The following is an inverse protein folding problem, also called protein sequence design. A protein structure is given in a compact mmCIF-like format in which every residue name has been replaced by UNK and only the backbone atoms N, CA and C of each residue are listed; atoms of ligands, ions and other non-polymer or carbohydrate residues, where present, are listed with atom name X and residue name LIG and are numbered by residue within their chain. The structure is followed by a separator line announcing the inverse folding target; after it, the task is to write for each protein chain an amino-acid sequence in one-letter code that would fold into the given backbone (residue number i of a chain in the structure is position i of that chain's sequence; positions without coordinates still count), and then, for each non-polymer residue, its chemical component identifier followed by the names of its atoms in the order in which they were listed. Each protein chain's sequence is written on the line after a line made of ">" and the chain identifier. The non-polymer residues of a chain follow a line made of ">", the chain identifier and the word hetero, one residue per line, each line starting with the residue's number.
data_IF_637979356314
#
_entry.id   IF_637979356314
#
_cell.length_a   1.000
_cell.length_b   1.000
_cell.length_c   1.000
_cell.angle_alpha   90.00
_cell.angle_beta   90.00
_cell.angle_gamma   90.00
#
_symmetry.space_group_name_H-M   'P 1'
#
loop_
_entity.id
_entity.type
_entity.pdbx_description
1 polymer ?
#
# COMPACT_ATOMS: atom_id res chain seq x y z
N UNK A 1 -54.03 -33.35 -74.20
CA UNK A 1 -54.32 -34.95 -75.35
C UNK A 1 -53.13 -35.57 -75.43
N UNK A 2 -53.02 -37.15 -75.05
CA UNK A 2 -52.04 -38.11 -75.44
C UNK A 2 -50.56 -37.34 -75.16
N UNK A 3 -50.44 -38.33 -74.27
CA UNK A 3 -49.71 -39.55 -74.54
C UNK A 3 -48.55 -40.34 -75.75
N UNK A 4 -47.83 -41.06 -75.46
CA UNK A 4 -46.50 -41.76 -75.62
C UNK A 4 -44.99 -41.29 -76.37
N UNK A 5 -44.14 -41.94 -76.14
CA UNK A 5 -43.67 -43.43 -75.54
C UNK A 5 -42.36 -43.63 -74.78
N UNK A 6 -42.58 -44.90 -74.66
CA UNK A 6 -41.69 -45.84 -75.04
C UNK A 6 -41.28 -45.74 -75.90
N UNK A 7 -39.30 -45.99 -75.02
CA UNK A 7 -38.43 -47.11 -75.54
C UNK A 7 -37.46 -46.91 -74.74
N UNK A 8 -37.70 -48.55 -73.54
CA UNK A 8 -37.13 -50.24 -74.01
C UNK A 8 -35.76 -49.94 -74.78
N UNK A 9 -34.55 -50.65 -74.30
CA UNK A 9 -33.98 -51.44 -75.16
C UNK A 9 -32.28 -51.72 -73.63
N UNK A 10 -32.73 -52.54 -72.29
CA UNK A 10 -32.53 -53.98 -72.94
C UNK A 10 -31.14 -54.39 -72.61
N UNK A 11 -30.45 -54.99 -71.63
CA UNK A 11 -31.00 -56.19 -71.11
C UNK A 11 -30.24 -56.57 -70.00
N UNK A 12 -30.11 -57.68 -69.41
CA UNK A 12 -29.70 -58.85 -68.15
C UNK A 12 -29.82 -59.07 -67.11
N UNK A 13 -31.28 -59.18 -66.51
CA UNK A 13 -31.34 -60.31 -65.56
C UNK A 13 -30.13 -60.77 -64.50
N UNK A 14 -31.06 -60.26 -63.58
CA UNK A 14 -30.95 -61.37 -62.42
C UNK A 14 -32.11 -60.42 -61.23
N UNK A 15 -34.00 -60.56 -60.99
CA UNK A 15 -33.88 -62.10 -60.31
C UNK A 15 -33.82 -61.94 -59.14
N UNK A 16 -34.40 -60.99 -58.20
CA UNK A 16 -34.66 -61.57 -56.79
C UNK A 16 -35.52 -60.11 -55.93
N UNK A 17 -36.80 -59.75 -56.00
CA UNK A 17 -37.52 -59.75 -54.87
C UNK A 17 -37.21 -58.74 -53.71
N UNK A 18 -37.79 -57.96 -53.75
CA UNK A 18 -38.28 -57.20 -52.47
C UNK A 18 -37.61 -56.87 -51.08
N UNK A 19 -37.43 -55.10 -50.47
CA UNK A 19 -36.43 -55.10 -49.33
C UNK A 19 -37.42 -55.34 -48.27
N UNK A 20 -36.86 -55.93 -47.33
CA UNK A 20 -37.62 -55.96 -46.09
C UNK A 20 -36.36 -56.13 -45.20
N UNK A 21 -35.36 -55.10 -44.07
CA UNK A 21 -35.06 -55.19 -43.06
C UNK A 21 -34.24 -53.71 -43.50
N UNK A 22 -34.88 -52.56 -42.65
CA UNK A 22 -34.20 -51.63 -41.84
C UNK A 22 -33.45 -51.99 -41.04
N UNK A 23 -32.17 -52.72 -41.68
CA UNK A 23 -31.05 -52.62 -40.02
C UNK A 23 -30.02 -51.23 -40.06
N UNK A 24 -30.70 -50.32 -39.94
CA UNK A 24 -30.44 -48.93 -39.95
C UNK A 24 -29.09 -49.54 -38.24
N UNK A 25 -27.48 -49.82 -38.66
CA UNK A 25 -26.67 -49.65 -37.24
C UNK A 25 -26.44 -48.46 -37.12
N UNK A 26 -27.11 -48.14 -35.71
CA UNK A 26 -26.89 -46.83 -35.27
C UNK A 26 -25.44 -47.16 -34.76
N UNK A 27 -24.89 -46.59 -35.34
CA UNK A 27 -22.98 -46.85 -34.82
C UNK A 27 -23.10 -45.69 -34.06
N UNK A 28 -23.03 -45.51 -32.77
CA UNK A 28 -22.67 -44.02 -31.91
C UNK A 28 -21.52 -43.32 -32.40
N UNK A 29 -21.74 -42.27 -33.01
CA UNK A 29 -20.68 -40.96 -33.49
C UNK A 29 -19.10 -41.67 -32.73
N UNK A 30 -18.52 -42.15 -33.08
CA UNK A 30 -17.09 -42.56 -32.45
C UNK A 30 -16.51 -41.79 -31.81
N UNK A 31 -16.81 -42.00 -30.41
CA UNK A 31 -16.58 -41.42 -28.91
C UNK A 31 -15.05 -41.91 -29.30
N UNK A 32 -14.20 -40.36 -29.64
CA UNK A 32 -12.63 -39.99 -29.80
C UNK A 32 -12.19 -41.40 -28.84
N UNK A 33 -11.43 -42.07 -29.61
CA UNK A 33 -10.52 -43.09 -28.67
C UNK A 33 -9.54 -42.19 -28.10
N UNK A 34 -9.87 -41.33 -27.06
CA UNK A 34 -8.79 -40.55 -26.14
C UNK A 34 -8.01 -42.14 -25.49
N UNK A 35 -7.35 -42.17 -25.71
CA UNK A 35 -6.79 -43.80 -25.20
C UNK A 35 -7.18 -43.87 -23.76
N UNK A 36 -7.68 -44.87 -23.13
CA UNK A 36 -8.26 -45.53 -22.37
C UNK A 36 -8.43 -44.60 -20.80
N UNK A 37 -9.51 -44.76 -19.76
CA UNK A 37 -10.03 -43.80 -18.94
C UNK A 37 -8.45 -44.60 -17.70
N UNK A 38 -7.46 -44.98 -18.19
CA UNK A 38 -6.52 -45.43 -17.53
C UNK A 38 -5.16 -44.52 -17.06
N UNK A 39 -5.17 -43.44 -18.34
CA UNK A 39 -4.60 -42.72 -17.95
C UNK A 39 -4.87 -41.26 -16.71
N UNK A 40 -4.09 -41.56 -15.52
CA UNK A 40 -4.24 -41.42 -14.66
C UNK A 40 -3.61 -40.07 -14.82
N UNK A 41 -4.31 -38.69 -14.66
CA UNK A 41 -3.82 -37.19 -14.94
C UNK A 41 -3.57 -36.34 -14.16
N UNK A 42 -2.51 -36.40 -13.01
CA UNK A 42 -2.31 -35.76 -11.72
C UNK A 42 -2.28 -34.25 -11.99
N UNK A 43 -2.76 -34.01 -12.63
CA UNK A 43 -2.95 -32.42 -12.75
C UNK A 43 -4.24 -32.19 -13.40
N UNK A 44 -4.95 -32.96 -13.52
CA UNK A 44 -6.40 -32.62 -14.26
C UNK A 44 -8.04 -33.75 -12.83
N UNK A 45 -7.34 -34.53 -12.17
CA UNK A 45 -7.49 -34.60 -10.63
C UNK A 45 -7.05 -33.55 -9.97
N UNK A 46 -8.20 -32.94 -9.64
CA UNK A 46 -7.85 -31.49 -8.29
C UNK A 46 -7.08 -32.79 -7.07
N UNK A 47 -6.69 -31.98 -6.40
CA UNK A 47 -6.96 -32.53 -5.10
C UNK A 47 -8.50 -32.78 -4.65
N UNK A 48 -9.44 -32.84 -5.35
CA UNK A 48 -10.38 -32.51 -5.23
C UNK A 48 -11.39 -34.18 -3.93
N UNK A 49 -10.17 -35.29 -4.19
CA UNK A 49 -10.54 -36.43 -3.72
C UNK A 49 -9.76 -36.41 -2.28
N UNK A 50 -8.44 -35.62 -2.35
CA UNK A 50 -8.02 -35.41 -0.62
C UNK A 50 -8.87 -34.45 0.53
N UNK A 51 -9.87 -33.87 -0.12
CA UNK A 51 -10.67 -33.17 1.08
C UNK A 51 -11.80 -34.53 1.30
N UNK A 52 -12.21 -35.75 0.55
CA UNK A 52 -12.61 -36.79 1.59
C UNK A 52 -12.45 -36.39 2.69
N UNK A 53 -13.47 -35.99 3.54
CA UNK A 53 -13.60 -35.84 5.25
C UNK A 53 -12.52 -36.72 5.69
N UNK A 54 -11.44 -36.38 6.16
CA UNK A 54 -10.28 -37.01 6.26
C UNK A 54 -11.05 -36.45 8.09
N UNK A 55 -12.08 -37.55 7.98
CA UNK A 55 -12.77 -38.11 9.84
C UNK A 55 -11.73 -38.29 11.35
N UNK A 56 -11.33 -36.92 11.01
CA UNK A 56 -10.21 -37.02 12.38
C UNK A 56 -11.00 -36.70 13.62
N UNK A 57 -11.11 -38.29 13.99
CA UNK A 57 -11.49 -38.62 15.40
C UNK A 57 -12.98 -39.24 14.66
N UNK A 58 -13.03 -40.30 15.43
CA UNK A 58 -14.70 -40.88 15.73
C UNK A 58 -15.80 -40.19 16.40
N UNK A 59 -16.70 -39.80 16.14
CA UNK A 59 -18.02 -38.57 15.90
C UNK A 59 -17.59 -38.57 17.81
N UNK A 60 -17.64 -39.17 18.16
CA UNK A 60 -17.95 -39.26 19.86
C UNK A 60 -16.39 -38.08 20.10
N UNK A 61 -14.90 -38.59 19.79
CA UNK A 61 -14.65 -37.44 20.33
C UNK A 61 -14.14 -36.28 19.67
N UNK A 62 -15.03 -36.13 18.93
CA UNK A 62 -15.08 -34.24 18.68
C UNK A 62 -16.11 -34.17 19.07
N UNK A 63 -17.45 -34.47 19.73
CA UNK A 63 -18.56 -34.02 20.45
C UNK A 63 -17.93 -33.78 22.23
N UNK A 64 -17.02 -34.74 22.25
CA UNK A 64 -16.25 -34.36 23.31
C UNK A 64 -15.01 -33.20 23.36
N UNK A 65 -14.20 -32.96 22.08
CA UNK A 65 -13.80 -31.76 22.02
C UNK A 65 -14.26 -30.35 22.08
N UNK A 66 -15.67 -30.73 21.56
CA UNK A 66 -16.72 -29.43 21.29
C UNK A 66 -17.04 -29.26 22.65
N UNK A 67 -17.55 -30.34 23.68
CA UNK A 67 -18.48 -30.09 24.77
C UNK A 67 -17.33 -29.39 25.84
N UNK A 68 -16.12 -29.72 25.65
CA UNK A 68 -14.80 -29.13 26.46
C UNK A 68 -14.67 -27.74 26.54
N UNK A 69 -14.19 -27.48 25.15
CA UNK A 69 -14.37 -26.19 24.58
C UNK A 69 -15.16 -25.15 24.95
N UNK A 70 -16.53 -25.43 24.96
CA UNK A 70 -18.06 -24.41 25.30
C UNK A 70 -17.58 -24.55 26.91
N UNK A 71 -17.35 -25.54 27.56
CA UNK A 71 -16.99 -25.51 29.22
C UNK A 71 -15.89 -24.43 29.60
N UNK A 72 -14.99 -24.30 28.41
CA UNK A 72 -14.05 -23.60 28.58
C UNK A 72 -13.99 -22.23 28.36
N UNK A 73 -15.23 -22.17 27.64
CA UNK A 73 -15.40 -20.49 27.40
C UNK A 73 -16.31 -19.71 28.10
N UNK A 74 -17.17 -21.17 29.14
CA UNK A 74 -17.91 -20.70 29.93
C UNK A 74 -17.19 -20.46 31.45
N UNK A 75 -16.16 -21.39 31.78
CA UNK A 75 -15.47 -20.81 32.84
C UNK A 75 -14.60 -19.25 32.47
N UNK A 76 -14.01 -19.17 31.22
CA UNK A 76 -13.16 -18.13 30.89
C UNK A 76 -14.62 -16.83 31.03
N UNK A 77 -16.27 -16.58 30.33
CA UNK A 77 -16.89 -15.54 30.61
C UNK A 77 -16.96 -15.73 32.32
N UNK A 78 -17.45 -17.15 32.52
CA UNK A 78 -17.53 -16.51 34.17
C UNK A 78 -16.91 -16.35 34.86
N UNK A 79 -15.46 -16.09 34.72
CA UNK A 79 -14.25 -15.87 35.69
C UNK A 79 -14.38 -14.38 35.11
N UNK A 80 -14.38 -13.81 33.75
CA UNK A 80 -14.19 -12.33 33.73
C UNK A 80 -15.38 -11.55 34.56
N UNK A 81 -16.59 -12.38 34.24
CA UNK A 81 -17.70 -11.56 34.76
C UNK A 81 -17.70 -11.29 36.43
N UNK A 82 -17.21 -12.78 37.31
CA UNK A 82 -17.49 -12.78 37.87
C UNK A 82 -16.44 -11.71 38.82
N UNK A 83 -14.34 -11.47 38.20
CA UNK A 83 -13.83 -10.81 38.62
C UNK A 83 -14.12 -9.06 38.22
N UNK A 84 -15.59 -8.76 37.28
CA UNK A 84 -15.29 -7.42 36.78
C UNK A 84 -16.89 -6.90 37.92
N UNK A 85 -17.90 -7.93 38.37
CA UNK A 85 -19.06 -7.16 38.48
C UNK A 85 -18.87 -6.37 40.05
N UNK A 86 -17.83 -6.16 41.03
CA UNK A 86 -17.74 -5.43 41.77
C UNK A 86 -16.77 -4.04 41.48
N UNK A 87 -16.38 -3.87 39.98
CA UNK A 87 -15.77 -3.05 39.79
C UNK A 87 -16.71 -1.42 39.62
N UNK A 88 -17.82 -2.14 38.51
CA UNK A 88 -18.18 -0.77 38.49
C UNK A 88 -18.72 0.48 39.68
N UNK A 89 -17.40 1.13 39.95
CA UNK A 89 -17.56 2.59 40.00
C UNK A 89 -18.55 3.17 39.58
N UNK A 90 -19.32 4.36 40.01
CA UNK A 90 -20.22 4.88 39.00
C UNK A 90 -19.17 5.89 38.66
N UNK A 91 -19.08 6.08 37.22
CA UNK A 91 -18.44 7.47 36.64
C UNK A 91 -19.13 8.46 36.65
N UNK A 92 -18.90 9.22 37.42
CA UNK A 92 -19.82 10.66 37.82
C UNK A 92 -18.39 11.26 37.13
N UNK A 93 -18.47 12.02 36.39
CA UNK A 93 -18.25 12.95 35.39
C UNK A 93 -18.81 14.27 35.96
N UNK A 94 -17.62 14.95 36.38
CA UNK A 94 -17.36 16.00 37.43
C UNK A 94 -17.61 17.32 37.00
N UNK A 95 -18.41 17.33 35.73
CA UNK A 95 -18.86 18.10 35.04
C UNK A 95 -18.48 19.57 35.57
N UNK A 96 -17.05 20.06 35.85
CA UNK A 96 -16.79 21.03 35.72
C UNK A 96 -15.85 21.98 34.74
N UNK A 97 -16.94 23.11 34.81
CA UNK A 97 -15.79 24.53 33.55
C UNK A 97 -14.87 24.37 33.68
N UNK A 98 -14.58 24.02 32.37
CA UNK A 98 -12.83 24.36 32.23
C UNK A 98 -12.55 26.22 31.76
N UNK A 99 -11.75 27.00 32.82
CA UNK A 99 -12.19 28.32 33.59
C UNK A 99 -10.87 29.05 31.89
N UNK A 100 -11.06 29.58 30.92
CA UNK A 100 -10.10 30.36 29.97
C UNK A 100 -9.14 31.22 30.91
N UNK A 101 -7.79 30.73 30.65
CA UNK A 101 -6.09 31.81 30.97
C UNK A 101 -7.17 33.06 30.49
N UNK A 102 -6.68 33.98 31.17
CA UNK A 102 -7.05 35.52 31.22
C UNK A 102 -5.95 36.40 29.91
N UNK A 103 -4.93 34.97 29.98
CA UNK A 103 -3.81 36.17 29.08
C UNK A 103 -4.26 36.06 27.47
N UNK A 104 -3.90 37.59 26.97
CA UNK A 104 -4.36 37.37 25.09
C UNK A 104 -3.76 36.65 24.35
N UNK A 105 -4.19 35.84 23.90
CA UNK A 105 -3.60 34.16 23.24
C UNK A 105 -2.99 34.80 21.99
N UNK A 106 -2.90 36.02 21.53
CA UNK A 106 -2.08 36.50 20.63
C UNK A 106 -1.48 37.69 20.85
N UNK A 107 -0.10 38.33 20.76
CA UNK A 107 0.78 39.39 21.20
C UNK A 107 1.02 39.51 20.18
N UNK A 108 1.44 40.94 19.12
CA UNK A 108 2.05 41.25 17.82
C UNK A 108 3.94 41.36 18.41
N UNK A 109 4.88 40.48 17.69
CA UNK A 109 5.88 39.86 17.64
C UNK A 109 6.62 41.75 17.79
N UNK A 110 7.25 41.62 18.77
CA UNK A 110 8.02 42.86 18.77
C UNK A 110 9.24 43.39 17.61
N UNK A 111 9.24 42.22 17.23
CA UNK A 111 10.28 43.05 15.54
C UNK A 111 9.55 41.92 14.54
N UNK A 112 8.30 42.69 13.90
CA UNK A 112 7.53 42.47 12.80
C UNK A 112 8.55 41.79 11.77
N UNK A 113 10.11 41.59 11.34
CA UNK A 113 10.88 41.19 10.63
C UNK A 113 10.23 41.86 8.96
N UNK A 114 11.19 42.21 8.53
CA UNK A 114 11.42 42.53 7.07
C UNK A 114 12.34 43.68 6.86
N UNK A 115 13.18 43.16 5.87
CA UNK A 115 13.98 44.32 5.06
C UNK A 115 12.94 45.26 4.46
N UNK A 116 12.89 46.96 4.53
CA UNK A 116 12.10 47.77 3.70
C UNK A 116 13.43 47.90 2.04
N UNK A 117 13.19 46.74 1.53
CA UNK A 117 13.98 47.44 0.25
C UNK A 117 13.16 48.14 -0.55
N UNK A 118 14.26 49.17 -0.83
CA UNK A 118 13.62 50.58 -2.10
C UNK A 118 12.77 49.67 -2.95
N UNK A 119 11.39 50.45 -3.84
CA UNK A 119 10.63 49.88 -4.26
C UNK A 119 9.85 48.96 -4.09
N UNK A 120 9.98 47.99 -2.77
CA UNK A 120 8.89 47.10 -2.17
C UNK A 120 7.13 48.21 -2.25
N UNK A 121 6.35 47.90 -2.43
CA UNK A 121 4.71 48.34 -2.33
C UNK A 121 4.53 49.86 -3.59
N UNK A 122 5.56 50.45 -3.63
CA UNK A 122 5.66 51.84 -4.67
C UNK A 122 4.44 51.95 -6.18
N UNK A 123 5.01 50.57 -6.17
CA UNK A 123 3.47 50.33 -8.11
C UNK A 123 2.29 50.48 -7.29
N UNK A 124 2.17 49.30 -6.11
CA UNK A 124 0.81 48.58 -5.66
C UNK A 124 0.41 49.89 -4.96
N UNK A 125 0.95 50.93 -4.45
CA UNK A 125 0.13 52.27 -3.76
C UNK A 125 -0.65 52.98 -4.66
N UNK A 126 0.78 53.61 -5.95
CA UNK A 126 0.64 54.48 -6.77
C UNK A 126 -1.01 53.70 -7.59
N UNK A 127 -1.16 52.60 -7.84
CA UNK A 127 -2.04 51.78 -8.28
C UNK A 127 -3.38 52.24 -8.06
N UNK A 128 -3.19 51.50 -6.63
CA UNK A 128 -4.58 51.97 -5.15
C UNK A 128 -4.84 53.25 -5.36
N UNK A 129 -3.95 54.52 -5.21
CA UNK A 129 -4.15 56.13 -5.59
C UNK A 129 -4.82 56.62 -6.98
N UNK A 130 -5.08 55.62 -7.97
CA UNK A 130 -5.33 56.02 -9.37
C UNK A 130 -4.76 56.25 -10.26
N UNK A 131 -3.73 56.48 -9.50
CA UNK A 131 -2.21 56.81 -10.89
C UNK A 131 -2.01 55.22 -11.95
N UNK A 132 -2.32 55.49 -13.13
CA UNK A 132 -1.85 54.70 -13.99
C UNK A 132 -0.31 55.15 -14.78
N UNK A 133 0.68 54.25 -14.47
CA UNK A 133 1.99 54.42 -15.20
C UNK A 133 1.79 53.58 -16.02
N UNK A 134 2.62 53.73 -16.89
CA UNK A 134 2.85 52.96 -17.80
C UNK A 134 4.30 51.99 -17.57
N UNK A 135 4.18 50.68 -17.74
CA UNK A 135 5.23 49.90 -17.52
C UNK A 135 6.41 50.74 -18.44
N UNK A 136 7.63 51.06 -18.10
CA UNK A 136 8.63 51.09 -18.83
C UNK A 136 9.90 49.92 -18.95
N UNK A 137 9.54 48.94 -19.43
CA UNK A 137 10.49 48.15 -19.43
C UNK A 137 11.23 48.36 -20.93
N UNK A 138 12.52 48.52 -20.60
CA UNK A 138 13.72 48.88 -21.85
C UNK A 138 13.95 50.18 -21.76
N UNK A 139 14.66 50.67 -20.83
CA UNK A 139 15.56 52.20 -20.87
C UNK A 139 16.65 52.01 -19.77
N UNK A 140 17.80 51.60 -20.16
CA UNK A 140 19.11 51.98 -20.08
C UNK A 140 19.61 51.80 -18.43
N UNK A 141 19.62 51.23 -17.48
CA UNK A 141 20.36 51.50 -16.40
C UNK A 141 21.60 50.72 -16.91
N UNK A 142 22.31 50.97 -17.99
CA UNK A 142 23.54 50.74 -17.95
C UNK A 142 24.62 50.96 -16.87
N UNK A 143 24.70 50.44 -15.27
CA UNK A 143 25.31 51.12 -14.35
C UNK A 143 26.14 50.22 -13.20
N UNK A 144 27.09 49.81 -13.94
CA UNK A 144 27.90 49.29 -13.37
C UNK A 144 28.14 48.75 -11.70
N UNK A 145 28.17 47.34 -11.79
CA UNK A 145 28.46 46.37 -10.66
C UNK A 145 29.07 47.17 -9.46
N UNK A 146 29.42 47.33 -8.11
CA UNK A 146 30.30 47.57 -7.55
C UNK A 146 30.48 45.71 -7.18
N UNK A 147 32.64 45.96 -6.37
CA UNK A 147 32.91 44.74 -6.39
C UNK A 147 32.47 44.02 -4.75
N UNK A 148 32.43 42.97 -5.13
CA UNK A 148 32.00 42.00 -4.13
C UNK A 148 33.39 42.14 -2.95
N UNK A 149 32.69 42.59 -1.57
CA UNK A 149 33.76 42.50 -0.63
C UNK A 149 33.50 41.16 0.75
N UNK A 150 34.40 40.50 1.13
CA UNK A 150 34.13 39.42 1.55
C UNK A 150 33.90 39.86 3.10
N UNK A 151 32.82 38.48 3.47
CA UNK A 151 32.47 39.10 4.83
C UNK A 151 32.87 37.81 5.72
N UNK A 152 33.39 37.99 7.23
CA UNK A 152 34.17 36.60 7.90
C UNK A 152 33.67 35.82 8.31
N UNK A 153 34.74 34.52 8.26
CA UNK A 153 34.48 33.58 9.32
C UNK A 153 33.88 33.73 10.54
N UNK A 154 33.15 32.85 11.24
CA UNK A 154 33.15 32.68 13.10
C UNK A 154 33.45 31.42 13.37
N UNK A 155 34.57 31.26 14.43
CA UNK A 155 34.75 29.97 15.33
C UNK A 155 35.22 30.93 16.26
N UNK A 156 35.47 30.25 17.38
CA UNK A 156 34.54 28.92 18.10
C UNK A 156 34.19 29.67 19.47
N UNK A 157 33.19 28.59 20.29
CA UNK A 157 32.76 28.11 21.52
C UNK A 157 31.33 27.83 21.55
N UNK A 158 31.18 26.21 21.29
CA UNK A 158 31.07 25.25 22.43
C UNK A 158 30.24 25.06 23.70
N UNK A 159 29.21 24.25 23.12
CA UNK A 159 28.49 23.34 24.41
C UNK A 159 28.51 22.09 23.47
N UNK A 160 28.74 21.01 24.28
CA UNK A 160 28.83 19.52 24.02
C UNK A 160 27.83 18.86 23.72
N UNK A 161 27.64 18.19 23.37
CA UNK A 161 27.12 16.31 23.04
C UNK A 161 26.88 15.80 21.60
N UNK A 162 27.18 14.50 21.47
CA UNK A 162 26.91 13.58 20.65
C UNK A 162 27.21 13.77 19.55
N UNK A 163 28.53 13.30 18.83
CA UNK A 163 28.59 12.72 17.23
C UNK A 163 27.69 12.82 15.84
N UNK A 164 27.31 13.73 15.53
CA UNK A 164 26.58 13.99 14.09
C UNK A 164 26.95 12.80 13.55
N UNK A 165 26.34 11.78 13.72
CA UNK A 165 26.09 11.31 11.99
C UNK A 165 25.18 11.83 11.28
N UNK A 166 25.84 11.63 9.79
CA UNK A 166 25.71 12.75 8.76
C UNK A 166 24.42 13.06 8.28
N UNK A 167 23.79 14.21 8.65
CA UNK A 167 22.63 15.28 8.22
C UNK A 167 22.67 14.35 6.89
N UNK A 168 22.26 13.29 6.36
CA UNK A 168 21.32 13.09 5.12
C UNK A 168 20.50 13.95 4.67
N UNK A 169 20.90 15.11 4.58
CA UNK A 169 19.88 16.34 3.86
C UNK A 169 19.22 15.56 2.56
N UNK A 170 17.72 14.99 2.29
CA UNK A 170 17.26 14.85 1.39
C UNK A 170 15.55 13.46 1.45
N UNK A 171 15.35 13.89 0.51
CA UNK A 171 13.29 13.36 0.28
C UNK A 171 13.51 12.11 0.91
N UNK A 172 12.85 11.75 1.99
CA UNK A 172 13.58 10.62 2.87
C UNK A 172 12.08 9.80 2.49
N UNK A 173 12.54 8.50 2.41
CA UNK A 173 10.91 7.48 2.29
C UNK A 173 10.96 6.63 3.52
N UNK A 174 9.57 6.78 3.87
CA UNK A 174 9.36 6.28 5.57
C UNK A 174 9.11 4.66 4.92
N UNK A 175 9.98 3.77 5.59
CA UNK A 175 10.35 2.42 5.02
C UNK A 175 9.32 1.96 6.69
N UNK A 176 9.48 2.11 7.59
CA UNK A 176 8.83 1.88 9.09
C UNK A 176 9.13 2.49 9.95
N UNK A 177 8.16 1.88 10.78
CA UNK A 177 8.37 2.70 12.22
C UNK A 177 8.61 1.53 13.61
N UNK A 178 9.21 1.83 14.25
CA UNK A 178 9.66 0.77 15.20
C UNK A 178 9.54 1.55 16.95
N UNK A 179 9.45 0.77 18.13
CA UNK A 179 9.45 1.53 19.67
C UNK A 179 10.71 1.18 19.57
N UNK A 180 12.07 0.92 19.24
CA UNK A 180 13.12 1.19 19.89
C UNK A 180 14.34 1.39 18.57
N UNK A 181 15.66 1.89 18.91
CA UNK A 181 16.17 2.39 18.07
C UNK A 181 17.29 0.65 17.15
N UNK A 182 17.41 -0.18 18.13
CA UNK A 182 18.01 -1.07 17.95
C UNK A 182 16.85 -2.05 17.10
N UNK A 183 16.09 -2.24 17.14
CA UNK A 183 14.72 -2.83 16.51
C UNK A 183 14.45 -2.38 14.99
N UNK A 184 14.65 -0.65 15.23
CA UNK A 184 14.73 0.36 13.61
C UNK A 184 15.86 -0.18 13.29
N UNK A 185 17.39 -0.22 13.36
CA UNK A 185 18.57 -1.09 12.96
C UNK A 185 18.19 -2.75 12.01
N UNK A 186 17.76 -3.42 12.80
CA UNK A 186 17.88 -4.58 12.85
C UNK A 186 16.75 -5.25 11.33
N UNK A 187 15.62 -4.00 11.76
CA UNK A 187 14.65 -4.27 10.77
C UNK A 187 15.06 -3.74 9.71
N UNK A 188 16.05 -2.61 9.75
CA UNK A 188 16.75 -1.95 8.42
C UNK A 188 17.60 -3.35 7.69
N UNK A 189 18.47 -3.94 8.04
CA UNK A 189 18.91 -5.10 7.84
C UNK A 189 18.49 -5.90 7.05
N UNK A 190 17.27 -6.56 7.81
CA UNK A 190 16.42 -7.52 7.47
C UNK A 190 16.31 -7.01 5.87
N UNK A 191 15.34 -5.99 5.84
CA UNK A 191 14.76 -5.56 4.30
C UNK A 191 16.03 -4.92 3.63
N UNK A 192 17.53 -4.80 3.73
CA UNK A 192 18.69 -4.59 2.63
C UNK A 192 18.75 -6.06 2.30
N UNK A 193 18.28 -7.66 3.18
CA UNK A 193 18.25 -8.70 2.48
C UNK A 193 16.99 -9.06 1.55
N UNK A 194 16.05 -9.06 2.41
CA UNK A 194 14.57 -9.06 1.40
C UNK A 194 15.08 -8.54 0.26
N UNK A 195 15.52 -7.08 0.15
CA UNK A 195 15.35 -6.23 -1.15
C UNK A 195 16.74 -5.77 -1.76
N UNK A 196 17.17 -5.93 -2.22
CA UNK A 196 19.15 -6.05 -2.72
C UNK A 196 18.63 -4.69 -3.15
N UNK A 197 17.68 -4.19 -3.91
CA UNK A 197 18.06 -2.79 -4.52
C UNK A 197 17.95 -1.78 -3.74
N UNK A 198 18.36 -1.75 -2.34
CA UNK A 198 18.02 -1.14 -1.34
C UNK A 198 19.65 -1.11 -0.72
N UNK A 199 20.15 -2.13 -1.12
CA UNK A 199 21.96 -2.28 -0.52
C UNK A 199 22.97 -0.89 -0.72
N UNK A 200 22.91 -0.12 -1.34
CA UNK A 200 23.23 0.81 -2.40
C UNK A 200 22.73 2.50 -1.52
N UNK A 201 21.39 2.13 -0.72
CA UNK A 201 20.81 3.41 -0.11
C UNK A 201 20.61 3.46 1.45
N UNK A 202 21.11 5.02 1.47
CA UNK A 202 21.12 5.31 2.99
C UNK A 202 20.20 5.37 3.54
N UNK A 203 20.44 5.05 5.51
CA UNK A 203 19.16 5.33 5.89
C UNK A 203 19.21 6.15 7.09
N UNK A 204 18.61 6.71 7.19
CA UNK A 204 18.21 7.46 8.73
C UNK A 204 17.09 6.73 9.60
N UNK A 205 17.50 6.93 10.68
CA UNK A 205 16.57 6.76 12.16
C UNK A 205 15.92 8.17 12.78
N UNK A 206 14.55 8.59 12.56
CA UNK A 206 13.99 9.56 13.17
C UNK A 206 13.46 9.45 14.48
N UNK A 207 13.95 9.79 15.66
CA UNK A 207 13.33 10.07 16.67
C UNK A 207 12.02 10.60 16.65
N UNK A 208 10.58 10.18 17.12
CA UNK A 208 9.46 10.75 16.71
C UNK A 208 8.51 10.55 18.62
N UNK A 209 7.59 11.49 18.30
CA UNK A 209 6.69 11.14 19.60
C UNK A 209 5.83 10.81 19.06
N UNK A 210 4.82 9.20 18.91
CA UNK A 210 3.73 9.20 18.62
C UNK A 210 2.49 9.41 19.57
N UNK A 211 1.14 8.93 19.59
CA UNK A 211 0.39 9.01 20.86
C UNK A 211 0.79 7.65 21.90
N UNK A 212 0.92 6.77 21.47
CA UNK A 212 1.35 5.55 21.68
C UNK A 212 2.93 5.17 22.57
N UNK A 213 3.94 6.37 22.69
CA UNK A 213 5.36 6.31 23.35
C UNK A 213 6.28 7.07 22.37
N UNK A 214 7.64 6.72 22.38
CA UNK A 214 8.72 6.95 21.84
C UNK A 214 8.81 6.32 20.41
N UNK A 215 8.84 6.44 19.34
CA UNK A 215 8.62 6.03 18.39
C UNK A 215 10.08 6.45 17.02
N UNK A 216 10.51 5.55 16.80
CA UNK A 216 12.07 5.52 15.70
C UNK A 216 11.79 5.26 14.28
N UNK A 217 11.18 6.68 13.73
CA UNK A 217 10.94 6.37 11.96
C UNK A 217 12.17 5.88 11.33
N UNK A 218 12.28 4.76 10.53
CA UNK A 218 12.71 4.02 9.39
C UNK A 218 12.95 4.78 8.36
N UNK A 219 13.93 5.47 7.59
CA UNK A 219 13.50 6.47 6.27
C UNK A 219 14.94 5.78 5.58
N UNK A 220 14.61 5.21 4.18
CA UNK A 220 15.19 5.34 3.00
C UNK A 220 15.80 6.59 2.41
N UNK A 221 17.05 7.27 2.01
CA UNK A 221 17.50 8.51 1.92
C UNK A 221 17.89 8.13 0.53
N UNK A 222 17.49 7.85 -0.45
CA UNK A 222 17.59 7.98 -2.03
C UNK A 222 18.38 8.82 -2.56
N UNK A 223 18.41 10.21 -1.97
CA UNK A 223 19.06 11.65 -1.93
C UNK A 223 18.02 12.73 -2.86
N UNK A 224 17.11 11.89 -4.21
CA UNK A 224 16.15 13.09 -4.46
C UNK A 224 14.92 12.21 -4.79
N UNK A 225 13.70 13.48 -5.25
CA UNK A 225 12.16 13.31 -5.10
C UNK A 225 11.92 11.95 -6.26
N UNK A 226 12.22 12.30 -6.91
CA UNK A 226 12.01 11.19 -8.47
C UNK A 226 12.50 9.54 -7.73
N UNK A 227 13.70 9.39 -7.39
CA UNK A 227 14.39 8.38 -7.07
C UNK A 227 14.05 8.05 -5.64
N UNK A 228 13.57 9.11 -4.90
CA UNK A 228 12.29 8.38 -3.80
C UNK A 228 10.87 7.80 -3.61
N UNK A 229 10.22 8.48 -5.20
CA UNK A 229 9.00 7.72 -5.72
C UNK A 229 9.06 6.54 -6.10
N UNK A 230 10.38 6.38 -6.97
CA UNK A 230 10.70 5.28 -7.71
C UNK A 230 10.88 3.89 -7.03
N UNK A 231 11.82 4.17 -5.96
CA UNK A 231 11.92 3.32 -5.11
C UNK A 231 10.60 2.85 -3.95
N UNK A 232 9.83 3.76 -4.06
CA UNK A 232 8.57 3.39 -3.40
C UNK A 232 7.61 2.70 -4.11
N UNK A 233 7.54 3.07 -5.54
CA UNK A 233 6.63 2.37 -6.35
C UNK A 233 6.98 0.73 -6.43
N UNK A 234 8.05 0.64 -6.62
CA UNK A 234 9.23 -0.99 -6.54
C UNK A 234 8.72 -1.44 -5.11
N UNK A 235 8.98 -0.88 -3.91
CA UNK A 235 8.74 -1.62 -2.60
C UNK A 235 7.29 -2.01 -2.78
N UNK A 236 6.17 -1.17 -2.85
CA UNK A 236 5.23 -1.69 -3.45
C UNK A 236 4.62 -2.76 -3.75
N UNK A 237 5.03 -2.97 -5.28
CA UNK A 237 5.33 -4.27 -5.87
C UNK A 237 5.40 -5.55 -5.52
N UNK A 238 6.54 -5.27 -4.30
CA UNK A 238 6.89 -6.63 -4.02
C UNK A 238 5.96 -6.52 -2.65
N UNK A 239 4.98 -5.97 -2.24
CA UNK A 239 3.81 -5.75 -0.95
C UNK A 239 4.48 -5.19 0.61
N UNK A 240 5.85 -4.22 0.28
CA UNK A 240 6.48 -3.86 1.04
C UNK A 240 5.27 -2.55 1.18
N UNK A 241 5.10 -2.11 2.88
CA UNK A 241 4.51 -0.14 3.06
C UNK A 241 5.45 0.50 3.05
N UNK A 242 5.16 1.73 2.23
CA UNK A 242 6.34 3.12 1.73
C UNK A 242 5.50 4.07 1.78
N UNK A 243 6.31 5.23 2.50
CA UNK A 243 5.87 6.76 2.51
C UNK A 243 6.71 7.74 2.11
N UNK A 244 6.59 8.37 0.80
CA UNK A 244 7.50 9.38 0.59
C UNK A 244 7.61 10.45 1.32
N UNK A 245 8.26 11.31 2.24
CA UNK A 245 8.17 12.43 2.99
C UNK A 245 9.06 13.30 2.21
N UNK A 246 8.24 14.18 1.60
CA UNK A 246 9.21 15.50 1.15
C UNK A 246 10.11 16.44 1.96
#
# INVERSE_FOLDING_TARGET
>A
MANWGQNQDGGDLNAGRSPAGFERSDQPANKLELGDGDVRLPWLEGEDEEFEDQQGGGSGQTLLLIALAVVAILVIVGGIWWATRDKAEPLVASGGVIEAPREPYKTRPENPGGDVVAGTGDTSYAVAEGQTRMPQIGQNQAGNPPPAQPSPSPSPSASESAKPEPVVTGVGVQVGAYTSKPTAEAGWNALKVQYPALSGVSHRIVEGQADIGKVYRLQAVPGDLAAARALCSGMKAAGLSCQVKP
#
